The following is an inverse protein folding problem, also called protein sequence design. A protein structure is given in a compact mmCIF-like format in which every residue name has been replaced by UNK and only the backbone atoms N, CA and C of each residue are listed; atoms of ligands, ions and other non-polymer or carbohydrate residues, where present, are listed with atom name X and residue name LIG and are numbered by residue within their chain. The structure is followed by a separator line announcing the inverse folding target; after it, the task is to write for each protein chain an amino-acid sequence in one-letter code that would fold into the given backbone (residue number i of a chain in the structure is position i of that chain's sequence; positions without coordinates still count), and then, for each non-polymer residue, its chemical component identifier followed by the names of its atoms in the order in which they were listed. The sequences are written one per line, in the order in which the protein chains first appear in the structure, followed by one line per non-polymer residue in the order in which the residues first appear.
data_IF_306349195225
#
_entry.id   IF_306349195225
#
_cell.length_a   1.000
_cell.length_b   1.000
_cell.length_c   1.000
_cell.angle_alpha   90.00
_cell.angle_beta   90.00
_cell.angle_gamma   90.00
#
_symmetry.space_group_name_H-M   'P 1'
#
loop_
_entity.id
_entity.type
_entity.pdbx_description
1 polymer ?
#
# COMPACT_ATOMS: atom_id res chain seq x y z
N UNK A 1 -5.67 -20.55 16.38
CA UNK A 1 -5.54 -18.55 16.26
C UNK A 1 -5.86 -18.61 14.74
N UNK A 2 -7.10 -17.67 14.43
CA UNK A 2 -7.56 -17.42 13.46
C UNK A 2 -6.65 -16.62 12.80
N UNK A 3 -6.38 -16.66 11.81
CA UNK A 3 -5.32 -15.61 10.87
C UNK A 3 -6.05 -14.71 10.19
N UNK A 4 -5.49 -13.38 10.50
CA UNK A 4 -6.19 -12.11 10.28
C UNK A 4 -5.87 -12.02 9.27
N UNK A 5 -7.21 -11.03 8.44
CA UNK A 5 -7.22 -11.06 6.98
C UNK A 5 -6.42 -9.90 6.93
N UNK A 6 -5.86 -9.88 5.38
CA UNK A 6 -4.97 -8.96 5.33
C UNK A 6 -5.34 -7.36 6.15
N UNK A 7 -6.41 -7.23 5.53
CA UNK A 7 -7.13 -5.84 6.13
C UNK A 7 -6.96 -5.22 7.53
N UNK A 8 -7.31 -6.29 8.32
CA UNK A 8 -6.93 -6.70 9.95
C UNK A 8 -5.88 -6.06 9.99
N UNK A 9 -4.66 -6.77 9.62
CA UNK A 9 -2.97 -6.68 9.64
C UNK A 9 -2.44 -5.40 9.62
N UNK A 10 -3.51 -4.81 8.14
CA UNK A 10 -3.08 -4.07 7.76
C UNK A 10 -3.50 -2.42 8.66
N UNK A 11 -4.49 -2.40 8.97
CA UNK A 11 -4.89 -1.68 10.22
C UNK A 11 -4.22 -1.88 11.70
N UNK A 12 -4.10 -3.42 12.19
CA UNK A 12 -2.86 -3.36 13.41
C UNK A 12 -1.87 -2.51 13.36
N UNK A 13 -1.12 -2.52 11.94
CA UNK A 13 0.12 -1.74 11.93
C UNK A 13 0.06 -0.66 11.61
N UNK A 14 -1.01 0.39 11.56
CA UNK A 14 -0.98 1.53 11.40
C UNK A 14 -1.68 1.88 12.95
N UNK A 15 -2.31 0.98 13.76
CA UNK A 15 -2.42 1.12 15.09
C UNK A 15 -1.14 0.98 16.07
N UNK A 16 -0.74 0.47 15.69
CA UNK A 16 1.23 -0.23 16.73
C UNK A 16 1.39 1.03 16.06
N UNK A 17 1.75 1.78 14.70
CA UNK A 17 2.62 2.63 14.77
C UNK A 17 1.68 4.35 15.07
N UNK A 18 1.07 4.44 15.42
CA UNK A 18 0.14 5.50 15.86
C UNK A 18 -0.16 6.23 14.85
N UNK A 19 -0.34 5.59 13.36
CA UNK A 19 -0.67 6.30 12.20
C UNK A 19 -1.94 6.04 12.09
N UNK A 20 -3.36 5.56 12.35
CA UNK A 20 -4.07 5.55 12.38
C UNK A 20 -5.55 6.93 11.92
N UNK A 21 -4.90 7.46 10.67
CA UNK A 21 -5.61 8.31 10.66
C UNK A 21 -5.73 8.43 9.08
N UNK A 22 -6.49 9.97 8.03
CA UNK A 22 -6.74 9.85 7.11
C UNK A 22 -6.30 11.32 7.15
N UNK A 23 -5.40 11.81 5.80
CA UNK A 23 -4.69 10.54 5.05
C UNK A 23 -3.69 9.51 5.69
N UNK A 24 -3.14 8.41 6.05
CA UNK A 24 -1.89 7.95 6.26
C UNK A 24 -0.94 8.64 6.00
N UNK A 25 0.01 8.59 7.04
CA UNK A 25 1.27 9.24 6.90
C UNK A 25 2.17 8.03 6.80
N UNK A 26 2.18 7.60 5.61
CA UNK A 26 3.12 6.43 4.84
C UNK A 26 4.35 6.24 5.19
N UNK A 27 4.96 7.51 5.08
CA UNK A 27 6.66 7.77 5.09
C UNK A 27 6.78 7.56 6.93
N UNK A 28 5.66 8.05 7.97
CA UNK A 28 6.39 7.74 8.91
C UNK A 28 5.79 6.54 10.06
N UNK A 29 4.56 5.80 8.92
CA UNK A 29 4.73 4.35 9.29
C UNK A 29 5.63 3.63 8.88
N UNK A 30 6.48 3.64 8.08
CA UNK A 30 7.92 3.48 7.54
C UNK A 30 8.96 3.60 8.33
N UNK A 31 9.04 4.71 8.92
CA UNK A 31 10.23 5.15 9.99
C UNK A 31 9.76 4.37 11.09
N UNK A 32 8.86 4.37 11.59
CA UNK A 32 8.33 3.44 13.33
C UNK A 32 8.38 2.02 12.90
N UNK A 33 8.57 1.31 12.08
CA UNK A 33 8.78 0.43 11.33
C UNK A 33 9.97 -0.29 11.60
N UNK A 34 11.01 0.66 11.41
CA UNK A 34 12.63 0.55 11.40
C UNK A 34 13.02 1.14 9.52
N UNK A 35 11.94 1.29 9.10
CA UNK A 35 12.35 1.80 7.72
C UNK A 35 13.10 2.76 7.07
N UNK A 36 13.77 3.05 6.40
CA UNK A 36 14.33 4.69 5.79
C UNK A 36 13.22 4.94 4.83
N UNK A 37 13.10 5.47 4.10
CA UNK A 37 12.27 5.79 2.58
C UNK A 37 13.25 7.10 2.04
N UNK A 38 13.95 6.64 1.05
CA UNK A 38 14.24 7.73 0.11
C UNK A 38 13.82 8.20 -1.40
N UNK A 39 13.47 9.40 -1.87
CA UNK A 39 13.47 9.37 -2.88
C UNK A 39 14.97 9.36 -4.17
N UNK A 40 14.74 8.25 -5.13
CA UNK A 40 16.06 7.85 -5.63
C UNK A 40 15.56 8.16 -7.36
N UNK A 41 16.47 8.38 -8.42
CA UNK A 41 16.40 8.16 -9.61
C UNK A 41 16.61 7.03 -10.04
N UNK A 42 15.35 5.86 -10.28
CA UNK A 42 15.40 4.64 -10.07
C UNK A 42 15.28 4.21 -11.86
N UNK A 43 15.23 5.15 -12.90
CA UNK A 43 14.88 5.16 -13.80
C UNK A 43 13.15 4.55 -14.31
N UNK A 44 12.82 4.69 -15.56
CA UNK A 44 11.68 4.77 -15.63
C UNK A 44 11.20 3.39 -15.60
N UNK A 45 11.98 1.81 -15.74
CA UNK A 45 11.37 0.87 -15.21
C UNK A 45 10.84 0.61 -13.70
N UNK A 46 11.54 0.80 -12.95
CA UNK A 46 11.53 0.67 -11.49
C UNK A 46 11.00 1.84 -10.75
N UNK A 47 9.65 1.07 -10.12
CA UNK A 47 8.77 2.32 -8.73
C UNK A 47 9.23 2.54 -7.71
N UNK A 48 10.01 1.00 -7.13
CA UNK A 48 10.71 1.26 -6.19
C UNK A 48 11.51 -0.22 -5.32
N UNK A 49 12.11 0.13 -4.79
CA UNK A 49 12.91 -1.25 -3.87
C UNK A 49 12.68 -1.02 -2.13
N UNK A 50 12.76 -2.37 -2.19
CA UNK A 50 13.33 -2.67 -0.13
C UNK A 50 14.59 -2.85 -0.53
N UNK A 51 15.89 -2.79 0.32
CA UNK A 51 16.78 -3.76 0.69
C UNK A 51 16.72 -3.68 2.31
N UNK A 52 16.73 -5.04 2.89
CA UNK A 52 17.06 -5.27 3.98
C UNK A 52 17.86 -5.84 4.74
N UNK A 53 18.86 -5.49 5.46
CA UNK A 53 20.28 -5.44 5.80
C UNK A 53 20.52 -5.91 7.35
N UNK A 54 20.64 -6.77 8.44
CA UNK A 54 20.80 -6.83 9.85
C UNK A 54 19.77 -5.89 10.67
N UNK A 55 18.77 -6.31 10.47
CA UNK A 55 17.08 -5.62 10.33
C UNK A 55 16.74 -4.53 10.51
N UNK A 56 17.85 -3.87 9.80
CA UNK A 56 17.72 -2.73 8.94
C UNK A 56 17.38 -2.37 7.87
N UNK A 57 16.29 -1.82 7.37
CA UNK A 57 15.43 -1.60 5.88
C UNK A 57 15.77 -0.09 5.43
N UNK A 58 15.47 -0.13 3.98
CA UNK A 58 15.58 0.90 3.40
C UNK A 58 14.73 0.81 2.00
N UNK A 59 13.70 1.95 1.94
CA UNK A 59 12.82 1.61 0.92
C UNK A 59 13.07 3.20 -0.14
N UNK A 60 13.47 2.64 -1.08
CA UNK A 60 13.97 3.90 -2.48
C UNK A 60 12.39 3.58 -3.15
N UNK A 61 12.09 4.71 -3.64
CA UNK A 61 10.88 5.52 -4.57
C UNK A 61 11.22 5.97 -5.41
N UNK A 62 10.50 6.13 -6.76
CA UNK A 62 10.95 7.07 -7.66
C UNK A 62 10.65 8.20 -7.84
N UNK A 63 11.58 9.27 -7.75
CA UNK A 63 11.74 10.65 -7.77
C UNK A 63 10.55 11.31 -8.80
N UNK A 64 10.75 10.26 -10.51
CA UNK A 64 9.94 11.20 -11.26
C UNK A 64 8.45 10.63 -11.06
N UNK A 65 8.24 10.12 -10.13
CA UNK A 65 6.62 9.33 -10.57
C UNK A 65 6.05 10.59 -9.19
N UNK A 66 4.73 10.57 -9.59
CA UNK A 66 3.57 11.14 -9.29
C UNK A 66 3.54 11.00 -7.87
N UNK A 67 3.08 12.27 -6.85
CA UNK A 67 2.95 11.98 -5.48
C UNK A 67 2.20 10.33 -4.79
N UNK A 68 1.00 10.74 -5.48
CA UNK A 68 0.46 9.52 -5.03
C UNK A 68 0.93 7.83 -5.46
N UNK A 69 1.63 8.00 -6.28
CA UNK A 69 2.67 6.89 -6.89
C UNK A 69 3.60 6.22 -5.86
N UNK A 70 4.50 7.38 -5.11
CA UNK A 70 5.56 7.40 -4.59
C UNK A 70 5.11 6.67 -3.30
N UNK A 71 4.16 7.43 -3.14
CA UNK A 71 2.84 6.97 -1.75
C UNK A 71 2.64 5.31 -1.61
N UNK A 72 1.90 4.42 -3.03
CA UNK A 72 1.64 3.74 -2.86
C UNK A 72 3.10 2.65 -3.20
N UNK A 73 4.31 2.82 -3.65
CA UNK A 73 5.62 2.20 -3.81
C UNK A 73 5.71 1.97 -2.28
N UNK A 74 5.55 3.40 -1.43
CA UNK A 74 6.07 2.95 -0.17
C UNK A 74 5.35 2.11 0.82
N UNK A 75 3.97 1.50 0.40
CA UNK A 75 3.34 1.38 1.03
C UNK A 75 3.46 -0.51 0.93
N UNK A 76 3.95 -0.21 -0.80
CA UNK A 76 3.62 -1.62 -1.39
C UNK A 76 4.92 -2.81 -0.83
N UNK A 77 5.90 -1.79 -0.32
CA UNK A 77 7.58 -1.86 -0.09
C UNK A 77 7.43 -2.37 1.81
N UNK A 78 6.51 -1.55 2.34
CA UNK A 78 6.08 -2.03 3.71
C UNK A 78 5.58 -3.38 3.74
N UNK A 79 4.60 -3.59 2.93
CA UNK A 79 4.18 -5.27 2.51
C UNK A 79 5.03 -5.97 2.20
N UNK A 80 6.13 -5.74 1.32
CA UNK A 80 7.37 -7.09 1.39
C UNK A 80 7.71 -7.23 2.60
N UNK A 81 8.52 -6.49 3.08
CA UNK A 81 8.88 -5.80 4.49
C UNK A 81 8.10 -6.99 5.81
N UNK A 82 6.60 -6.74 5.79
CA UNK A 82 5.70 -7.09 6.50
C UNK A 82 5.33 -8.85 6.23
N UNK A 83 5.42 -9.10 5.20
CA UNK A 83 4.26 -10.07 4.92
C UNK A 83 5.55 -11.23 4.11
N UNK A 84 6.55 -10.92 3.62
CA UNK A 84 7.53 -11.89 3.00
C UNK A 84 8.60 -11.66 2.94
N UNK A 85 9.27 -10.92 4.32
CA UNK A 85 10.65 -10.70 4.59
C UNK A 85 10.94 -12.18 5.57
N UNK A 86 12.10 -13.07 4.85
CA UNK A 86 12.04 -14.23 5.76
C UNK A 86 13.17 -14.17 6.84
N UNK A 87 12.85 -13.97 8.39
CA UNK A 87 13.34 -13.88 9.34
C UNK A 87 14.52 -14.29 9.07
N UNK A 88 15.48 -15.31 8.75
CA UNK A 88 16.75 -15.79 8.97
C UNK A 88 18.12 -15.33 7.15
N UNK A 89 17.78 -14.37 6.78
CA UNK A 89 18.39 -14.05 5.87
C UNK A 89 18.98 -12.63 6.40
N UNK A 90 20.36 -12.29 6.47
CA UNK A 90 20.94 -11.36 6.75
C UNK A 90 21.19 -10.60 6.18
N UNK A 91 20.24 -10.85 4.52
CA UNK A 91 20.30 -9.59 3.73
C UNK A 91 19.38 -9.93 2.20
N UNK A 92 18.28 -9.10 2.28
CA UNK A 92 17.16 -9.16 0.84
C UNK A 92 16.76 -7.91 0.51
N UNK A 93 16.82 -8.22 -0.98
CA UNK A 93 16.50 -7.55 -2.00
C UNK A 93 15.26 -7.70 -2.25
N UNK A 94 14.43 -6.63 -2.45
CA UNK A 94 12.95 -6.41 -3.52
C UNK A 94 13.07 -5.45 -4.52
N UNK A 95 12.76 -5.43 -5.79
CA UNK A 95 12.78 -4.64 -6.78
C UNK A 95 10.98 -4.34 -7.29
N UNK A 96 10.85 -3.35 -7.24
CA UNK A 96 9.42 -3.67 -7.59
C UNK A 96 9.40 -3.11 -9.40
N UNK A 97 9.22 -3.69 -10.09
CA UNK A 97 9.43 -3.14 -11.65
C UNK A 97 8.16 -2.60 -11.90
N UNK A 98 7.99 -1.45 -13.15
CA UNK A 98 6.70 -0.50 -13.11
C UNK A 98 5.63 -1.61 -13.61
N UNK A 99 5.01 -2.62 -13.21
CA UNK A 99 4.00 -2.82 -13.23
C UNK A 99 2.50 -2.00 -13.55
N UNK A 100 2.36 -1.67 -14.47
CA UNK A 100 0.56 -1.01 -14.13
C UNK A 100 -0.68 -2.38 -14.08
N UNK A 101 -1.28 -1.85 -13.23
CA UNK A 101 -2.13 -2.98 -12.67
C UNK A 101 -2.69 -3.42 -13.82
N UNK A 102 -2.00 -5.13 -14.16
CA UNK A 102 -3.04 -6.06 -15.13
C UNK A 102 -4.03 -6.92 -14.65
N UNK A 103 -5.02 -6.86 -15.22
CA UNK A 103 -6.17 -7.43 -15.06
C UNK A 103 -6.27 -9.20 -14.51
N UNK A 104 -4.70 -9.64 -15.54
CA UNK A 104 -4.70 -11.20 -15.84
C UNK A 104 -4.43 -11.72 -14.38
N UNK A 105 -5.14 -12.36 -13.08
CA UNK A 105 -5.08 -13.51 -12.60
C UNK A 105 -4.89 -14.71 -13.14
N UNK A 106 -4.30 -15.08 -14.29
CA UNK A 106 -4.37 -16.46 -14.47
C UNK A 106 -2.79 -17.20 -14.81
N UNK A 107 -1.99 -16.72 -14.01
CA UNK A 107 -0.70 -17.38 -14.20
C UNK A 107 -0.01 -17.22 -12.93
N UNK A 108 -0.21 -17.70 -11.62
CA UNK A 108 0.32 -17.61 -10.03
C UNK A 108 1.62 -18.42 -10.06
N UNK A 109 2.95 -17.82 -10.60
CA UNK A 109 3.97 -18.10 -9.58
C UNK A 109 4.51 -17.87 -8.17
N UNK A 110 5.18 -18.39 -7.56
CA UNK A 110 5.54 -18.00 -6.37
C UNK A 110 5.32 -16.28 -6.10
N UNK A 111 6.33 -16.00 -6.59
CA UNK A 111 6.38 -14.42 -6.94
C UNK A 111 5.33 -13.52 -7.22
N UNK A 112 4.52 -13.98 -8.19
CA UNK A 112 3.19 -13.15 -8.74
C UNK A 112 1.91 -12.95 -7.58
N UNK A 113 2.04 -14.00 -6.16
CA UNK A 113 1.35 -14.09 -5.21
C UNK A 113 1.55 -13.35 -4.35
N UNK A 114 2.80 -12.76 -3.67
CA UNK A 114 3.28 -12.05 -3.14
C UNK A 114 3.25 -10.92 -3.67
N UNK A 115 3.23 -10.16 -4.97
CA UNK A 115 2.48 -9.04 -5.81
C UNK A 115 1.22 -8.72 -4.93
N UNK A 116 0.66 -9.82 -5.31
CA UNK A 116 -0.91 -9.23 -5.80
C UNK A 116 -0.91 -9.33 -3.77
N UNK A 117 -0.70 -9.58 -2.75
CA UNK A 117 -0.46 -9.88 -1.48
C UNK A 117 0.10 -8.32 -1.41
N UNK A 118 1.41 -7.95 -1.90
CA UNK A 118 1.65 -6.61 -1.07
C UNK A 118 0.93 -5.56 -2.11
N UNK A 119 0.30 -5.78 -2.78
CA UNK A 119 -0.92 -4.82 -3.45
C UNK A 119 -1.79 -4.39 -2.68
N UNK A 120 -2.16 -5.79 -2.24
CA UNK A 120 -3.72 -5.69 -1.31
C UNK A 120 -3.34 -5.22 0.13
N UNK A 121 -2.30 -5.27 0.55
CA UNK A 121 -1.63 -4.91 1.79
C UNK A 121 -1.40 -3.31 1.61
N UNK A 122 -0.96 -2.71 0.57
CA UNK A 122 -0.34 -1.45 0.60
C UNK A 122 -1.65 -0.43 0.14
N UNK A 123 -2.77 -1.17 -0.38
CA UNK A 123 -4.09 -0.62 -0.61
C UNK A 123 -4.53 -0.21 0.58
N UNK A 124 -4.70 -1.47 1.67
CA UNK A 124 -5.49 -1.51 3.10
C UNK A 124 -4.62 -0.72 3.72
N UNK A 125 -3.14 -0.74 3.63
CA UNK A 125 -2.77 0.70 4.76
C UNK A 125 -2.89 1.96 4.20
N UNK A 126 -2.85 2.49 2.68
CA UNK A 126 -3.74 3.78 2.69
C UNK A 126 -4.50 4.01 2.95
N UNK A 127 -5.74 2.78 2.55
CA UNK A 127 -7.24 2.98 2.48
C UNK A 127 -8.03 2.14 3.30
N UNK A 128 -7.82 2.29 4.77
CA UNK A 128 -7.98 1.05 5.59
C UNK A 128 -9.58 1.22 5.86
N UNK A 129 -9.95 -0.16 5.34
CA UNK A 129 -11.42 0.06 5.61
C UNK A 129 -12.72 0.46 6.26
N UNK A 130 -12.35 0.28 7.66
CA UNK A 130 -12.97 1.24 8.53
C UNK A 130 -13.10 2.58 8.70
N UNK A 131 -11.79 3.26 8.53
CA UNK A 131 -11.63 4.85 8.00
C UNK A 131 -12.20 5.28 6.84
N UNK A 132 -12.37 4.33 5.14
CA UNK A 132 -13.53 4.58 4.39
C UNK A 132 -14.73 4.42 4.84
N UNK A 133 -14.94 3.61 4.94
CA UNK A 133 -16.64 3.60 5.53
C UNK A 133 -17.09 4.39 6.50
N UNK A 134 -16.12 5.27 7.23
CA UNK A 134 -16.11 6.64 8.24
C UNK A 134 -16.47 7.50 7.77
N UNK A 135 -15.44 8.14 6.76
CA UNK A 135 -15.40 9.04 5.95
C UNK A 135 -16.70 8.75 5.09
N UNK A 136 -16.94 7.74 4.11
CA UNK A 136 -18.68 7.94 3.38
C UNK A 136 -19.78 8.07 4.34
N UNK A 137 -19.75 7.41 5.11
CA UNK A 137 -20.90 7.48 6.65
C UNK A 137 -20.98 9.19 6.90
N UNK A 138 -19.61 9.91 7.34
CA UNK A 138 -19.92 11.03 7.84
C UNK A 138 -19.85 12.12 6.62
N UNK A 139 -19.92 12.05 5.21
CA UNK A 139 -19.98 12.75 4.56
C UNK A 139 -21.62 12.46 3.40
N UNK A 140 -21.50 11.48 4.27
CA UNK A 140 -23.15 11.16 3.49
C UNK A 140 -22.93 10.74 1.98
N UNK A 141 -21.60 10.35 1.22
CA UNK A 141 -21.28 9.88 0.25
C UNK A 141 -22.06 9.48 -0.44
N UNK A 142 -22.70 9.71 -1.60
CA UNK A 142 -23.21 8.31 -3.10
C UNK A 142 -22.11 7.79 -3.73
N UNK A 143 -21.66 6.76 -3.63
CA UNK A 143 -20.09 5.98 -4.31
C UNK A 143 -20.62 6.02 -5.99
N UNK A 144 -22.04 5.95 -6.57
CA UNK A 144 -22.21 5.44 -7.35
C UNK A 144 -21.95 7.10 -8.50
N UNK A 145 -21.63 8.01 -7.64
CA UNK A 145 -21.35 9.70 -8.07
C UNK A 145 -19.69 9.53 -8.24
N UNK A 146 -18.91 10.10 -9.58
CA UNK A 146 -17.65 10.18 -9.98
C UNK A 146 -17.09 11.64 -8.93
N UNK A 147 -17.79 12.45 -8.31
CA UNK A 147 -17.40 13.61 -7.37
C UNK A 147 -16.88 13.01 -6.24
N UNK A 148 -18.02 12.07 -5.21
CA UNK A 148 -18.11 10.93 -4.46
C UNK A 148 -16.22 10.31 -4.37
N UNK A 149 -16.38 10.29 -5.28
CA UNK A 149 -14.69 8.98 -5.76
C UNK A 149 -13.52 10.06 -6.05
N UNK A 150 -13.99 11.05 -6.43
CA UNK A 150 -12.72 11.87 -6.30
C UNK A 150 -12.56 12.44 -5.24
N UNK A 151 -13.61 12.78 -4.45
CA UNK A 151 -13.78 13.40 -2.74
C UNK A 151 -12.42 12.38 -2.02
N UNK A 152 -12.63 10.97 -2.13
CA UNK A 152 -12.25 10.15 -1.08
C UNK A 152 -10.67 9.74 -1.64
N UNK A 153 -11.01 9.88 -3.19
CA UNK A 153 -9.48 9.93 -3.67
C UNK A 153 -8.29 11.03 -2.75
N UNK A 154 -8.90 11.96 -3.38
CA UNK A 154 -7.79 13.22 -2.77
C UNK A 154 -8.12 13.02 -1.26
N UNK A 155 -9.08 13.02 -0.61
CA UNK A 155 -9.06 12.66 1.04
C UNK A 155 -7.95 11.60 1.32
N UNK A 156 -7.88 10.46 0.94
CA UNK A 156 -7.18 9.70 1.49
C UNK A 156 -5.83 9.67 0.64
N UNK A 157 -5.35 10.92 -0.40
CA UNK A 157 -4.13 11.26 -1.12
C UNK A 157 -3.77 10.29 -1.87
N UNK A 158 -4.98 9.03 -2.63
CA UNK A 158 -4.34 8.11 -3.15
C UNK A 158 -4.97 8.73 -4.99
N UNK A 159 -4.85 7.92 -6.23
CA UNK A 159 -5.27 7.93 -7.55
C UNK A 159 -6.60 7.61 -7.28
N UNK A 160 -7.98 8.26 -8.23
CA UNK A 160 -9.06 7.90 -8.49
C UNK A 160 -9.10 6.29 -8.88
N UNK A 161 -8.30 5.65 -9.60
CA UNK A 161 -8.49 3.99 -9.97
C UNK A 161 -8.12 3.47 -8.57
N UNK A 162 -7.46 3.30 -7.70
CA UNK A 162 -6.31 2.99 -6.65
C UNK A 162 -8.06 2.99 -5.81
N UNK A 163 -8.33 3.96 -5.66
CA UNK A 163 -9.55 3.95 -5.12
C UNK A 163 -10.97 3.53 -5.17
N UNK A 164 -11.58 3.54 -6.84
CA UNK A 164 -11.97 2.95 -7.06
C UNK A 164 -11.93 1.05 -6.91
N UNK A 165 -10.61 0.85 -6.99
CA UNK A 165 -10.16 -0.66 -7.15
C UNK A 165 -10.50 -1.28 -5.55
N UNK A 166 -10.03 -0.11 -5.09
CA UNK A 166 -10.11 -0.74 -3.49
C UNK A 166 -11.86 -1.07 -2.81
N UNK A 167 -12.64 0.02 -3.27
CA UNK A 167 -13.72 0.22 -3.09
C UNK A 167 -14.77 -0.74 -3.60
N UNK A 168 -14.68 -1.65 -4.73
CA UNK A 168 -14.53 -2.74 -5.45
C UNK A 168 -14.17 -3.71 -4.50
N UNK A 169 -13.10 -4.07 -4.24
CA UNK A 169 -12.19 -5.47 -3.20
C UNK A 169 -13.05 -5.43 -2.07
N UNK A 170 -13.57 -3.92 -1.33
CA UNK A 170 -14.62 -4.30 -0.14
C UNK A 170 -16.23 -4.61 -0.15
N UNK A 171 -16.30 -4.65 -1.61
CA UNK A 171 -18.05 -4.76 -2.03
C UNK A 171 -18.67 -3.59 -1.64
N UNK A 172 -17.85 -2.43 -2.09
CA UNK A 172 -18.91 -0.69 -1.41
C UNK A 172 -19.25 -0.86 -2.97
N UNK A 173 -18.66 -1.19 -3.99
CA UNK A 173 -19.33 -0.60 -5.13
C UNK A 173 -20.14 -1.44 -5.52
N UNK A 174 -21.54 -1.29 -6.70
CA UNK A 174 -22.20 -2.04 -7.04
C UNK A 174 -22.33 -2.24 -8.75
#
# INVERSE_FOLDING_TARGET
MTSLSLDQHAEEVLRDTETYKVPVPIEVVAQRLGLKTEAAALGDKVSGMLVVENDRGAIGYNVSHARVRQRFTVAHEIAHFKLHLKKNRRSQLFIDPFVIFRRDDNSATGNDKQEVEANRFGAALLMPATLLQKEIKKHGLDLDDEDALSFLAKRFRVSSAAMTYRLNALGLLR
#
